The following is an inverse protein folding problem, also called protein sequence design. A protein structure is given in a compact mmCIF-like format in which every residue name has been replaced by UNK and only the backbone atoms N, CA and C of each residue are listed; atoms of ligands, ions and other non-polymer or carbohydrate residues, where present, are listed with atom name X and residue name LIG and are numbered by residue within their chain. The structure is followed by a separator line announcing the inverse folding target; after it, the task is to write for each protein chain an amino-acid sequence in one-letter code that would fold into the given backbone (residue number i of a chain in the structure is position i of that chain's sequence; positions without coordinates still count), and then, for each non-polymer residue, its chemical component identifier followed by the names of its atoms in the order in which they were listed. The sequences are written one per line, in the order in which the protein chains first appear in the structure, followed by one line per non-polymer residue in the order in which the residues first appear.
data_IF_838950577473
#
_entry.id   IF_838950577473
#
_cell.length_a   1.000
_cell.length_b   1.000
_cell.length_c   1.000
_cell.angle_alpha   90.00
_cell.angle_beta   90.00
_cell.angle_gamma   90.00
#
_symmetry.space_group_name_H-M   'P 1'
#
loop_
_entity.id
_entity.type
_entity.pdbx_description
1 polymer ?
#
# COMPACT_ATOMS: atom_id res chain seq x y z
N UNK A 1 -16.64 -9.26 21.92
CA UNK A 1 -15.04 -8.02 21.51
C UNK A 1 -14.47 -8.56 20.08
N UNK A 2 -14.20 -7.43 19.78
CA UNK A 2 -14.27 -7.80 18.52
C UNK A 2 -12.53 -7.69 18.53
N UNK A 3 -11.87 -9.05 17.43
CA UNK A 3 -10.65 -8.71 16.89
C UNK A 3 -10.12 -7.69 16.45
N UNK A 4 -8.75 -7.60 16.53
CA UNK A 4 -7.25 -6.75 15.67
C UNK A 4 -7.76 -6.75 14.20
N UNK A 5 -8.14 -6.01 13.40
CA UNK A 5 -8.44 -6.28 12.06
C UNK A 5 -7.02 -5.32 11.58
N UNK A 6 -6.38 -5.47 12.06
CA UNK A 6 -5.04 -4.80 11.43
C UNK A 6 -4.54 -5.36 10.45
N UNK A 7 -4.42 -5.30 9.44
CA UNK A 7 -3.49 -6.22 8.49
C UNK A 7 -2.46 -5.41 7.99
N UNK A 8 -0.96 -6.48 7.42
CA UNK A 8 -0.29 -5.65 6.94
C UNK A 8 -0.22 -5.42 5.89
N UNK A 9 -0.11 -4.10 5.15
CA UNK A 9 -0.44 -3.63 3.25
C UNK A 9 1.15 -4.27 2.99
N UNK A 10 1.93 -4.07 3.91
CA UNK A 10 3.58 -3.92 3.18
C UNK A 10 4.37 -3.83 4.18
N UNK A 11 5.62 -4.97 4.15
CA UNK A 11 6.44 -4.78 5.39
C UNK A 11 6.81 -4.05 5.24
N UNK A 12 8.36 -3.76 6.04
CA UNK A 12 9.71 -2.81 6.23
C UNK A 12 10.29 -3.55 4.72
N UNK A 13 10.47 -1.93 4.06
CA UNK A 13 11.02 -2.53 2.79
C UNK A 13 12.07 -1.01 2.58
N UNK A 14 13.08 -1.26 2.17
CA UNK A 14 14.67 -0.34 2.16
C UNK A 14 15.14 -0.55 0.90
N UNK A 15 15.35 0.27 0.24
CA UNK A 15 16.22 0.56 -1.08
C UNK A 15 17.45 -0.30 -1.07
N UNK A 16 17.33 -1.05 -2.13
CA UNK A 16 18.96 -1.90 -2.52
C UNK A 16 18.60 -3.13 -1.89
N UNK A 17 17.75 -3.62 -0.50
CA UNK A 17 18.18 -4.09 -0.31
C UNK A 17 16.11 -4.97 -0.50
N UNK A 18 16.38 -6.71 -0.92
CA UNK A 18 14.92 -7.18 -1.14
C UNK A 18 14.53 -7.77 -0.21
N UNK A 19 12.79 -7.66 -0.33
CA UNK A 19 11.91 -7.90 1.11
C UNK A 19 10.73 -7.94 -0.36
N UNK A 20 10.18 -8.80 0.29
CA UNK A 20 8.65 -9.90 -0.60
C UNK A 20 8.95 -9.73 -1.87
N UNK A 21 8.48 -8.90 -2.58
CA UNK A 21 8.15 -8.96 -4.32
C UNK A 21 9.08 -7.76 -4.64
N UNK A 22 9.69 -7.02 -3.73
CA UNK A 22 11.10 -5.76 -3.91
C UNK A 22 12.02 -6.58 -4.44
N UNK A 23 12.77 -6.63 -5.68
CA UNK A 23 13.74 -7.94 -5.86
C UNK A 23 15.04 -6.70 -4.99
N UNK A 24 15.68 -5.70 -4.48
CA UNK A 24 16.60 -4.68 -4.38
C UNK A 24 17.36 -3.86 -5.50
N UNK A 25 16.06 -3.66 -6.43
CA UNK A 25 16.56 -2.55 -7.41
C UNK A 25 15.89 -1.97 -8.57
N UNK A 26 14.30 -2.92 -8.45
CA UNK A 26 13.40 -2.40 -9.30
C UNK A 26 13.30 -0.65 -8.47
N UNK A 27 12.67 0.04 -9.06
CA UNK A 27 12.08 1.07 -9.46
C UNK A 27 10.88 1.28 -8.82
N UNK A 28 9.87 0.07 -9.28
CA UNK A 28 8.73 0.04 -9.26
C UNK A 28 8.19 -1.29 -8.80
N UNK A 29 7.09 -2.02 -7.39
CA UNK A 29 6.76 -2.86 -7.66
C UNK A 29 5.20 -2.64 -6.54
N UNK A 30 4.85 -4.01 -6.80
CA UNK A 30 3.43 -4.29 -6.10
C UNK A 30 3.43 -4.87 -4.80
N UNK A 31 2.69 -4.77 -3.67
CA UNK A 31 2.85 -5.60 -2.31
C UNK A 31 1.58 -6.49 -3.09
N UNK A 32 1.87 -7.37 -2.27
CA UNK A 32 0.52 -8.84 -2.59
C UNK A 32 -0.76 -8.12 -1.92
N UNK A 33 -2.01 -8.48 -2.72
CA UNK A 33 -3.08 -8.12 -2.72
C UNK A 33 -3.99 -8.82 -1.06
N UNK A 34 -4.26 -8.05 -0.09
CA UNK A 34 -4.90 -8.39 0.74
C UNK A 34 -6.34 -8.15 1.02
N UNK A 35 -7.31 -9.02 1.21
CA UNK A 35 -8.90 -8.94 1.22
C UNK A 35 -9.31 -7.46 2.01
N UNK A 36 -9.88 -6.88 0.93
CA UNK A 36 -10.84 -5.76 1.20
C UNK A 36 -12.20 -5.92 1.94
N UNK A 37 -13.11 -5.26 2.45
CA UNK A 37 -14.54 -5.28 2.71
C UNK A 37 -15.25 -5.75 1.83
N UNK A 38 -14.78 -5.63 0.17
CA UNK A 38 -15.57 -6.50 -0.46
C UNK A 38 -15.87 -8.13 -0.34
N UNK A 39 -14.82 -8.21 0.04
CA UNK A 39 -14.04 -9.66 0.02
C UNK A 39 -15.43 -10.70 0.78
N UNK A 40 -15.02 -10.03 2.05
CA UNK A 40 -16.00 -10.19 3.06
C UNK A 40 -17.32 -10.22 3.38
N UNK A 41 -18.11 -9.37 1.87
CA UNK A 41 -19.01 -9.01 1.68
C UNK A 41 -20.07 -8.26 2.80
N UNK A 42 -18.73 -7.80 3.12
CA UNK A 42 -19.29 -6.17 4.13
C UNK A 42 -19.35 -5.12 3.73
N UNK A 43 -20.63 -4.14 4.09
CA UNK A 43 -20.82 -3.25 3.40
C UNK A 43 -20.65 -1.45 3.43
N UNK A 44 -19.68 -1.14 4.44
CA UNK A 44 -19.85 -0.05 4.94
C UNK A 44 -18.37 0.34 4.12
N UNK A 45 -17.47 -0.67 3.82
CA UNK A 45 -15.83 -0.72 3.21
C UNK A 45 -14.95 0.99 3.41
N UNK A 46 -15.34 0.38 4.48
CA UNK A 46 -14.47 2.23 5.92
C UNK A 46 -13.18 1.56 5.83
N UNK A 47 -11.98 1.95 5.10
CA UNK A 47 -10.98 1.40 5.38
C UNK A 47 -9.81 2.56 5.92
N UNK A 48 -8.68 2.41 6.88
CA UNK A 48 -7.78 3.27 6.97
C UNK A 48 -6.77 2.61 7.34
N UNK A 49 -5.69 3.27 6.16
CA UNK A 49 -4.26 3.15 5.91
C UNK A 49 -3.34 3.95 6.53
N UNK A 50 -2.28 2.74 7.30
CA UNK A 50 -1.63 4.09 8.18
C UNK A 50 -0.07 3.96 7.82
N UNK A 51 0.72 4.69 6.73
CA UNK A 51 2.36 4.42 6.11
C UNK A 51 3.11 5.33 7.17
N UNK A 52 4.05 4.76 7.51
CA UNK A 52 5.35 5.51 7.49
C UNK A 52 6.18 5.31 6.77
N UNK A 53 7.38 6.57 6.39
CA UNK A 53 8.46 6.13 5.23
C UNK A 53 9.26 7.24 6.03
N UNK A 54 10.65 6.76 5.89
CA UNK A 54 12.26 7.15 6.40
C UNK A 54 13.32 7.88 5.16
N UNK A 55 13.31 9.05 5.07
CA UNK A 55 13.98 9.37 3.75
C UNK A 55 13.62 8.93 2.33
N UNK A 56 12.54 8.58 2.54
CA UNK A 56 11.90 8.02 0.90
C UNK A 56 11.85 9.26 0.16
N UNK A 57 12.34 8.47 -1.15
CA UNK A 57 12.46 9.12 -2.28
C UNK A 57 11.59 7.78 -3.09
N UNK A 58 10.16 8.44 -3.75
CA UNK A 58 9.73 7.23 -4.34
C UNK A 58 7.93 7.75 -4.55
N UNK A 59 7.14 7.20 -4.51
CA UNK A 59 5.64 7.95 -4.34
C UNK A 59 4.65 6.01 -4.61
N UNK A 60 4.27 5.96 -3.30
CA UNK A 60 3.42 4.93 -2.69
C UNK A 60 1.59 5.28 -2.59
N UNK A 61 0.97 4.43 -3.39
CA UNK A 61 -0.13 4.68 -4.08
C UNK A 61 -1.04 3.04 -3.13
N UNK A 62 -2.15 3.48 -2.85
CA UNK A 62 -3.22 2.66 -2.66
C UNK A 62 -4.03 2.13 -4.10
N UNK A 63 -4.04 1.02 -4.10
CA UNK A 63 -4.66 0.72 -5.46
C UNK A 63 -5.83 -0.66 -4.50
N UNK A 64 -6.61 -0.55 -5.28
CA UNK A 64 -8.03 -1.90 -5.13
C UNK A 64 -8.36 -2.41 -6.23
N UNK A 65 -9.28 -3.08 -6.28
CA UNK A 65 -10.12 -4.16 -7.43
C UNK A 65 -10.99 -4.50 -6.80
N UNK A 66 -12.26 -4.74 -8.13
CA UNK A 66 -13.64 -5.43 -7.54
C UNK A 66 -13.73 -7.30 -7.82
N UNK A 67 -12.69 -6.92 -8.83
CA UNK A 67 -12.29 -8.43 -9.68
C UNK A 67 -11.67 -9.49 -8.87
N UNK A 68 -12.35 -10.69 -9.04
CA UNK A 68 -12.41 -11.61 -7.83
C UNK A 68 -11.43 -12.48 -7.83
N UNK A 69 -10.64 -13.03 -8.95
CA UNK A 69 -9.10 -13.35 -9.51
C UNK A 69 -8.46 -12.60 -10.22
N UNK A 70 -7.80 -11.23 -9.51
CA UNK A 70 -7.67 -10.12 -10.22
C UNK A 70 -5.79 -10.23 -11.06
N UNK A 71 -5.80 -9.58 -12.60
CA UNK A 71 -4.33 -9.38 -13.10
C UNK A 71 -3.81 -8.36 -12.58
N UNK A 72 -2.84 -8.27 -12.77
CA UNK A 72 -1.97 -6.85 -12.12
C UNK A 72 -2.47 -5.55 -12.45
N UNK A 73 -3.10 -6.12 -13.83
CA UNK A 73 -3.75 -4.50 -14.86
C UNK A 73 -5.24 -4.41 -14.07
N UNK A 74 -5.83 -5.08 -13.52
CA UNK A 74 -7.18 -5.12 -13.02
C UNK A 74 -7.27 -4.01 -11.67
N UNK A 75 -6.25 -3.42 -11.26
CA UNK A 75 -5.93 -2.87 -9.83
C UNK A 75 -6.33 -1.25 -10.52
N UNK A 76 -7.10 -0.28 -9.79
CA UNK A 76 -7.13 0.88 -9.58
C UNK A 76 -6.49 1.72 -8.83
N UNK A 77 -5.89 3.05 -9.41
CA UNK A 77 -5.34 3.61 -7.73
C UNK A 77 -6.72 4.50 -7.04
N UNK A 78 -6.91 4.27 -5.87
CA UNK A 78 -7.88 4.84 -5.04
C UNK A 78 -7.06 5.90 -4.11
N UNK A 79 -5.89 5.96 -4.09
CA UNK A 79 -5.04 6.96 -3.48
C UNK A 79 -3.70 6.93 -3.39
N UNK A 80 -3.33 8.02 -3.25
CA UNK A 80 -1.88 8.38 -3.26
C UNK A 80 -1.38 8.59 -1.81
N UNK A 81 -0.20 8.03 -1.40
CA UNK A 81 0.13 8.03 0.22
C UNK A 81 0.80 9.44 0.10
N UNK A 82 1.59 8.87 -0.64
CA UNK A 82 3.00 10.22 -0.84
C UNK A 82 3.77 9.97 -1.98
N UNK A 83 4.08 11.58 -2.59
CA UNK A 83 5.04 11.52 -3.96
C UNK A 83 5.58 12.07 -3.06
N UNK A 84 6.86 12.11 -3.40
CA UNK A 84 8.47 12.60 -4.07
C UNK A 84 8.29 13.14 -5.29
N UNK A 85 9.33 14.39 -4.98
CA UNK A 85 9.86 15.05 -6.17
C UNK A 85 10.73 14.78 -6.77
N UNK A 86 11.46 13.24 -6.63
CA UNK A 86 12.32 12.83 -7.30
C UNK A 86 13.54 12.92 -6.89
N UNK A 87 13.85 13.99 -5.93
CA UNK A 87 15.35 14.26 -5.40
C UNK A 87 15.39 14.77 -3.69
N UNK A 88 13.97 15.43 -3.06
CA UNK A 88 14.00 15.57 -1.86
C UNK A 88 13.23 14.05 -0.82
N UNK A 89 14.25 13.53 0.11
CA UNK A 89 13.69 12.75 0.99
C UNK A 89 12.79 13.45 2.24
N UNK A 90 11.92 12.00 2.24
CA UNK A 90 10.59 12.33 2.55
C UNK A 90 10.50 11.66 3.88
N UNK A 91 10.56 12.28 5.30
CA UNK A 91 9.78 11.14 6.57
C UNK A 91 9.38 11.63 7.07
N UNK A 92 7.90 11.13 7.15
CA UNK A 92 6.59 11.09 7.59
C UNK A 92 5.85 10.27 8.06
N UNK A 93 4.43 10.32 8.58
CA UNK A 93 3.94 9.01 8.51
C UNK A 93 2.16 9.79 8.38
N UNK A 94 1.46 9.18 7.76
CA UNK A 94 0.68 9.47 6.79
C UNK A 94 -0.89 8.36 7.08
N UNK A 95 -1.81 9.09 7.37
CA UNK A 95 -3.04 8.20 7.83
C UNK A 95 -4.14 8.03 6.34
N UNK A 96 -4.30 7.67 6.04
CA UNK A 96 -5.46 7.84 4.77
C UNK A 96 -6.72 7.12 4.74
N UNK A 97 -7.87 7.42 4.73
CA UNK A 97 -9.11 6.65 4.98
C UNK A 97 -9.93 6.73 3.86
N UNK A 98 -10.48 5.53 3.35
CA UNK A 98 -11.49 5.61 2.00
C UNK A 98 -12.33 4.89 1.88
N UNK A 99 -13.39 4.85 1.25
CA UNK A 99 -14.67 4.43 1.75
C UNK A 99 -14.37 3.86 -0.03
N UNK A 100 -14.98 2.22 0.47
CA UNK A 100 -15.32 1.17 -1.20
C UNK A 100 -15.64 -0.01 -1.09
N UNK A 101 -16.21 -0.53 -1.51
CA UNK A 101 -16.13 -2.20 -1.11
C UNK A 101 -15.50 -3.05 -2.13
N UNK A 102 -13.93 -2.78 -2.21
CA UNK A 102 -12.86 -3.36 -2.84
C UNK A 102 -12.55 -4.94 -2.16
N UNK A 103 -12.79 -5.65 -3.56
CA UNK A 103 -12.26 -7.04 -3.11
C UNK A 103 -10.77 -7.46 -2.55
N UNK A 104 -9.67 -6.98 -3.66
CA UNK A 104 -8.54 -6.80 -2.79
C UNK A 104 -8.18 -5.40 -3.08
N UNK A 105 -7.44 -5.02 -1.75
CA UNK A 105 -6.46 -3.73 -2.02
C UNK A 105 -4.78 -4.05 -1.71
N UNK A 106 -3.96 -3.33 -2.42
CA UNK A 106 -2.68 -3.83 -2.23
C UNK A 106 -1.91 -2.31 -2.65
N UNK A 107 -0.84 -2.15 -2.23
CA UNK A 107 0.18 -0.98 -2.13
C UNK A 107 0.92 -0.85 -3.74
N UNK A 108 1.05 -0.33 -4.39
CA UNK A 108 1.94 -0.01 -5.57
C UNK A 108 2.99 1.04 -4.97
N UNK A 109 4.30 1.02 -5.29
CA UNK A 109 4.85 2.07 -5.38
C UNK A 109 5.92 1.79 -6.45
N UNK A 110 6.21 3.13 -6.84
CA UNK A 110 7.33 3.39 -8.23
C UNK A 110 8.13 4.70 -7.58
N UNK A 111 9.06 4.84 -8.83
CA UNK A 111 9.94 5.89 -8.44
C UNK A 111 10.65 5.80 -7.50
N UNK A 112 11.37 4.50 -6.98
CA UNK A 112 11.02 4.05 -5.75
C UNK A 112 12.75 4.19 -5.53
N UNK A 113 13.97 5.18 -5.39
CA UNK A 113 15.37 5.24 -5.41
C UNK A 113 15.68 5.54 -4.44
N UNK A 114 15.22 5.65 -3.29
CA UNK A 114 15.64 5.56 -1.80
C UNK A 114 15.04 6.28 -0.62
N UNK A 115 16.25 5.69 0.27
CA UNK A 115 14.95 5.28 1.65
C UNK A 115 14.44 4.10 1.88
N UNK A 116 13.81 4.26 3.20
CA UNK A 116 12.44 2.97 3.33
C UNK A 116 11.10 3.32 3.83
N UNK A 117 9.98 2.17 3.06
CA UNK A 117 8.77 2.11 3.79
C UNK A 117 8.52 1.32 5.00
N UNK A 118 9.24 1.86 6.00
CA UNK A 118 8.97 0.73 7.44
C UNK A 118 8.01 0.07 7.97
N UNK A 119 6.25 0.49 7.53
CA UNK A 119 5.42 -0.28 7.34
C UNK A 119 3.86 -0.29 6.59
N UNK A 120 3.42 -0.26 6.05
CA UNK A 120 1.61 0.05 6.27
C UNK A 120 0.73 -1.10 6.31
N UNK A 121 0.01 -0.09 7.34
CA UNK A 121 -0.95 -1.04 8.05
C UNK A 121 -2.20 -0.82 7.54
N UNK A 122 -3.38 -1.70 7.32
CA UNK A 122 -4.66 -1.52 7.13
C UNK A 122 -5.46 -1.85 8.27
N UNK A 123 -6.78 -1.05 8.59
CA UNK A 123 -7.69 -1.74 9.13
C UNK A 123 -9.08 -1.37 8.70
N UNK A 124 -10.28 -2.46 8.66
CA UNK A 124 -11.35 -2.21 8.14
C UNK A 124 -12.59 -2.91 8.70
#
# INVERSE_FOLDING_TARGET
MPATTSTTLLASTTFGSSTGNYDGSAAAFNSDKVKGDGYYGFSDGVHTVQTRVTSLIGTVKIQGTLVKDPATTDFVDIATVVQSDGSTAITDSYLNNFTGNFVWIRIAVSEFTAGSINNIFMAH
#
